data_IF_486512942554
#
_entry.id   IF_486512942554
#
_cell.length_a   1.000
_cell.length_b   1.000
_cell.length_c   1.000
_cell.angle_alpha   90.00
_cell.angle_beta   90.00
_cell.angle_gamma   90.00
#
_symmetry.space_group_name_H-M   'P 1'
#
loop_
_entity.id
_entity.type
_entity.pdbx_description
1 polymer ?
#
# COMPACT_ATOMS: atom_id res chain seq x y z
N UNK A 1 -20.43 -15.42 21.01
CA UNK A 1 -20.43 -14.71 19.33
C UNK A 1 -19.41 -15.69 18.75
N UNK A 2 -19.85 -16.64 17.62
CA UNK A 2 -19.57 -17.54 16.95
C UNK A 2 -18.21 -17.04 16.24
N UNK A 3 -17.37 -17.85 16.07
CA UNK A 3 -16.69 -17.42 14.76
C UNK A 3 -16.95 -17.54 13.27
N UNK A 4 -17.40 -16.54 12.59
CA UNK A 4 -17.34 -16.53 11.15
C UNK A 4 -16.37 -17.14 10.35
N UNK A 5 -16.70 -18.66 10.02
CA UNK A 5 -16.01 -19.07 9.05
C UNK A 5 -16.21 -18.49 7.45
N UNK A 6 -14.95 -18.01 7.09
CA UNK A 6 -15.33 -17.78 5.51
C UNK A 6 -14.71 -18.82 5.25
N UNK A 7 -15.65 -19.76 4.27
CA UNK A 7 -15.02 -21.10 3.35
C UNK A 7 -14.95 -20.68 2.28
N UNK A 8 -15.41 -19.70 1.66
CA UNK A 8 -15.05 -19.18 0.08
C UNK A 8 -13.99 -18.84 0.31
N UNK A 9 -13.10 -18.32 1.16
CA UNK A 9 -11.57 -17.76 1.19
C UNK A 9 -10.71 -19.22 1.09
N UNK A 10 -10.99 -19.88 1.25
CA UNK A 10 -10.34 -21.51 1.24
C UNK A 10 -10.28 -21.84 -0.05
N UNK A 11 -11.27 -23.22 -0.63
CA UNK A 11 -10.59 -24.21 -1.44
C UNK A 11 -11.18 -23.28 -2.81
N UNK A 12 -12.78 -22.77 -2.58
CA UNK A 12 -13.29 -21.77 -4.01
C UNK A 12 -12.57 -20.41 -4.27
N UNK A 13 -11.56 -20.07 -3.37
CA UNK A 13 -10.91 -19.16 -3.90
C UNK A 13 -9.85 -19.80 -4.43
N UNK A 14 -9.22 -20.24 -4.39
CA UNK A 14 -7.82 -21.44 -5.02
C UNK A 14 -8.38 -21.72 -6.56
N UNK A 15 -9.38 -22.61 -6.49
CA UNK A 15 -9.65 -23.01 -7.57
C UNK A 15 -10.15 -21.63 -8.59
N UNK A 16 -10.65 -20.48 -8.32
CA UNK A 16 -10.99 -19.70 -8.77
C UNK A 16 -9.96 -18.70 -9.53
N UNK A 17 -8.65 -18.64 -8.64
CA UNK A 17 -7.49 -18.45 -9.01
C UNK A 17 -6.66 -19.12 -10.09
N UNK A 18 -6.67 -20.26 -9.40
CA UNK A 18 -6.20 -21.12 -10.93
C UNK A 18 -6.65 -21.47 -12.00
N UNK A 19 -8.09 -21.38 -12.34
CA UNK A 19 -8.94 -21.22 -13.32
C UNK A 19 -8.80 -19.42 -13.67
N UNK A 20 -8.90 -18.64 -13.40
CA UNK A 20 -8.69 -17.12 -14.06
C UNK A 20 -7.92 -16.73 -14.21
N UNK A 21 -6.70 -16.54 -12.71
CA UNK A 21 -5.36 -15.80 -12.83
C UNK A 21 -4.26 -16.80 -12.53
N UNK A 22 -3.66 -16.70 -13.75
CA UNK A 22 -2.73 -17.39 -13.54
C UNK A 22 -1.45 -17.04 -13.22
N UNK A 23 -1.19 -15.78 -13.09
CA UNK A 23 -0.09 -14.57 -12.65
C UNK A 23 -0.13 -14.49 -10.79
N UNK A 24 -1.18 -14.97 -10.14
CA UNK A 24 -1.53 -14.88 -8.67
C UNK A 24 -1.82 -16.52 -8.42
N UNK A 25 -0.78 -15.87 -6.98
CA UNK A 25 -0.66 -16.87 -6.25
C UNK A 25 -1.21 -16.76 -4.45
N UNK A 26 -1.81 -17.99 -3.92
CA UNK A 26 -2.09 -17.67 -2.55
C UNK A 26 -1.13 -18.48 -1.84
N UNK A 27 -0.72 -17.90 -0.75
CA UNK A 27 -0.09 -18.21 0.30
C UNK A 27 -0.70 -18.36 1.94
N UNK A 28 -0.65 -19.49 2.22
CA UNK A 28 -1.65 -20.10 3.74
C UNK A 28 -0.50 -19.74 4.87
N UNK A 29 -0.90 -19.22 5.61
CA UNK A 29 -0.05 -19.13 7.19
C UNK A 29 -0.76 -20.28 7.75
N UNK A 30 0.19 -20.95 8.65
CA UNK A 30 -0.67 -21.94 9.40
C UNK A 30 -1.59 -21.36 10.81
N UNK A 31 -1.40 -20.19 10.90
CA UNK A 31 -1.79 -19.67 11.99
C UNK A 31 -2.29 -18.11 11.81
N UNK A 32 -2.86 -17.09 12.48
CA UNK A 32 -2.83 -16.15 12.42
C UNK A 32 -1.59 -15.12 12.87
N UNK A 33 -1.52 -14.59 11.83
CA UNK A 33 0.26 -14.07 12.18
C UNK A 33 0.31 -12.57 12.13
N UNK A 34 -0.95 -11.98 11.65
CA UNK A 34 -1.13 -10.33 11.84
C UNK A 34 -0.28 -9.73 10.87
N UNK A 35 -1.13 -8.54 10.61
CA UNK A 35 -0.77 -7.81 9.03
C UNK A 35 0.86 -8.15 8.99
N UNK A 36 1.93 -7.14 10.16
CA UNK A 36 2.93 -7.41 9.72
C UNK A 36 4.18 -8.12 9.09
N UNK A 37 3.98 -9.39 9.79
CA UNK A 37 4.47 -10.97 9.53
C UNK A 37 3.24 -11.24 8.08
N UNK A 38 2.41 -11.22 7.91
CA UNK A 38 1.80 -11.48 6.77
C UNK A 38 2.49 -10.62 5.48
N UNK A 39 2.93 -9.41 6.14
CA UNK A 39 3.36 -8.94 4.99
C UNK A 39 4.76 -9.15 4.64
N UNK A 40 5.64 -9.23 5.55
CA UNK A 40 7.05 -10.59 5.62
C UNK A 40 6.59 -11.69 5.26
N UNK A 41 5.99 -12.70 5.16
CA UNK A 41 5.95 -13.45 4.63
C UNK A 41 5.73 -13.58 2.69
N UNK A 42 5.05 -13.24 2.78
CA UNK A 42 4.56 -12.08 1.23
C UNK A 42 6.18 -11.70 0.31
N UNK A 43 6.85 -10.88 1.30
CA UNK A 43 7.83 -10.48 1.08
C UNK A 43 8.63 -11.60 0.72
N UNK A 44 8.86 -12.53 1.30
CA UNK A 44 10.09 -13.32 1.63
C UNK A 44 10.02 -14.39 0.03
N UNK A 45 8.39 -14.32 -0.40
CA UNK A 45 8.16 -15.60 -1.05
C UNK A 45 8.26 -14.46 -2.86
N UNK A 46 8.15 -13.56 -2.88
CA UNK A 46 7.92 -12.43 -3.77
C UNK A 46 9.20 -12.33 -4.39
N UNK A 47 9.49 -12.37 -5.72
CA UNK A 47 10.87 -12.63 -6.56
C UNK A 47 11.08 -11.24 -7.60
N UNK A 48 10.00 -10.60 -7.46
CA UNK A 48 10.04 -9.23 -8.46
C UNK A 48 11.09 -8.28 -7.34
N UNK A 49 11.71 -7.48 -8.41
CA UNK A 49 12.70 -5.90 -7.86
C UNK A 49 12.19 -5.34 -6.92
N UNK A 50 10.71 -5.18 -7.22
CA UNK A 50 9.90 -4.04 -6.14
C UNK A 50 9.13 -4.35 -5.19
N UNK A 51 9.08 -4.78 -4.04
CA UNK A 51 7.39 -4.99 -3.53
C UNK A 51 6.24 -4.15 -3.49
N UNK A 52 5.41 -4.21 -3.78
CA UNK A 52 3.93 -3.27 -3.96
C UNK A 52 3.37 -4.28 -2.84
N UNK A 53 2.62 -3.42 -1.88
CA UNK A 53 1.77 -3.87 -0.65
C UNK A 53 0.46 -2.71 -0.87
N UNK A 54 -0.48 -3.78 -1.07
CA UNK A 54 -1.90 -3.20 -1.23
C UNK A 54 -2.50 -3.99 -0.36
N UNK A 55 -3.83 -3.04 0.21
CA UNK A 55 -4.68 -3.76 0.62
C UNK A 55 -6.10 -4.52 -0.10
N UNK A 56 -6.55 -5.25 0.42
CA UNK A 56 -7.78 -6.47 -0.18
C UNK A 56 -8.47 -5.88 -1.00
N UNK A 57 -8.89 -4.70 -0.22
CA UNK A 57 -10.07 -3.52 -0.56
C UNK A 57 -9.59 -2.07 -1.42
N UNK A 58 -8.80 -2.67 -2.17
CA UNK A 58 -8.05 -0.97 -3.00
C UNK A 58 -8.59 -1.76 -4.61
N UNK A 59 -8.77 -0.61 -5.07
CA UNK A 59 -9.25 -0.06 -6.41
C UNK A 59 -7.85 0.32 -6.81
N UNK A 60 -6.88 0.01 -8.24
CA UNK A 60 -5.94 0.74 -8.86
C UNK A 60 -6.52 1.46 -9.70
N UNK A 61 -6.24 2.91 -9.54
CA UNK A 61 -6.42 3.49 -10.88
C UNK A 61 -5.68 3.57 -12.29
N UNK A 62 -6.24 4.01 -13.04
CA UNK A 62 -5.10 4.07 -14.76
C UNK A 62 -4.24 4.61 -14.43
N UNK A 63 -3.19 4.03 -15.32
CA UNK A 63 -1.55 4.49 -15.02
C UNK A 63 -1.07 4.25 -13.35
N UNK A 64 -1.38 3.36 -12.56
CA UNK A 64 -1.28 3.72 -11.40
C UNK A 64 0.72 3.65 -10.74
N UNK A 65 0.96 2.60 -11.81
CA UNK A 65 2.14 1.91 -11.87
C UNK A 65 3.30 2.69 -11.79
N UNK A 66 3.61 2.87 -13.42
CA UNK A 66 4.58 4.16 -13.35
C UNK A 66 5.27 5.21 -13.15
N UNK A 67 4.37 5.79 -12.27
CA UNK A 67 4.63 6.99 -11.78
C UNK A 67 5.49 6.31 -10.53
N UNK A 68 5.02 5.33 -9.76
CA UNK A 68 5.52 4.80 -8.63
C UNK A 68 6.39 4.34 -8.80
N UNK A 69 6.79 3.30 -9.81
CA UNK A 69 8.17 2.95 -10.23
C UNK A 69 9.10 3.86 -10.81
N UNK A 70 9.07 4.72 -10.99
CA UNK A 70 10.35 5.55 -11.83
C UNK A 70 11.08 6.15 -10.87
N UNK A 71 11.06 6.73 -9.58
CA UNK A 71 11.54 7.33 -8.44
C UNK A 71 12.51 6.18 -7.57
N UNK A 72 11.90 4.67 -7.55
CA UNK A 72 12.60 3.86 -7.30
C UNK A 72 13.72 3.25 -8.18
N UNK A 73 13.11 3.52 -9.63
CA UNK A 73 14.03 3.46 -10.60
C UNK A 73 15.55 4.18 -10.89
N UNK A 74 14.82 5.38 -10.56
CA UNK A 74 16.29 6.03 -9.97
C UNK A 74 17.12 6.23 -9.19
N UNK A 75 16.56 5.71 -7.88
CA UNK A 75 17.53 5.73 -6.77
C UNK A 75 16.41 4.00 -5.81
N UNK A 76 17.43 3.58 -5.76
CA UNK A 76 16.64 1.95 -5.44
C UNK A 76 16.65 2.20 -3.65
N UNK A 77 17.41 3.95 -3.06
CA UNK A 77 17.03 3.46 -1.67
C UNK A 77 15.30 4.44 -2.01
N UNK A 78 14.55 4.97 -1.96
CA UNK A 78 13.51 5.33 -2.37
C UNK A 78 12.45 4.46 -2.08
N UNK A 79 11.57 4.67 -1.44
CA UNK A 79 10.23 4.14 -1.43
C UNK A 79 9.19 5.56 -2.02
N UNK A 80 8.32 4.97 -2.40
CA UNK A 80 6.85 5.28 -3.00
C UNK A 80 5.54 5.35 -2.44
N UNK A 81 5.08 6.41 -2.13
CA UNK A 81 3.69 6.16 -1.87
C UNK A 81 2.35 6.51 -2.52
N UNK A 82 1.49 5.76 -3.08
CA UNK A 82 0.31 6.92 -4.11
C UNK A 82 -0.36 7.28 -3.24
N UNK A 83 -1.29 8.81 -3.95
CA UNK A 83 -2.07 9.22 -3.06
C UNK A 83 -3.03 7.95 -2.68
N UNK A 84 -3.60 7.82 -1.85
CA UNK A 84 -4.88 7.17 -1.08
C UNK A 84 -6.07 7.90 -1.06
N UNK A 85 -6.93 7.96 -1.87
CA UNK A 85 -8.32 8.41 -2.27
C UNK A 85 -9.10 7.15 -1.56
N UNK A 86 -10.56 7.96 -1.22
CA UNK A 86 -11.64 7.12 -0.61
C UNK A 86 -12.37 6.73 -1.71
N UNK A 87 -13.04 4.87 -1.41
CA UNK A 87 -14.16 4.77 -1.92
C UNK A 87 -15.45 4.48 -0.83
N UNK A 88 -16.02 4.80 -0.69
CA UNK A 88 -17.51 4.57 0.32
C UNK A 88 -17.24 3.81 0.62
N UNK A 89 -17.73 2.96 1.60
CA UNK A 89 -17.78 1.86 2.46
C UNK A 89 -19.32 1.60 1.91
N UNK A 90 -20.24 2.07 1.90
CA UNK A 90 -21.83 2.21 2.08
C UNK A 90 -22.28 1.86 0.15
N UNK A 91 -21.90 2.67 0.05
CA UNK A 91 -22.16 3.24 -2.04
C UNK A 91 -20.84 2.95 -3.07
N UNK A 92 -19.68 2.98 -2.48
CA UNK A 92 -18.81 2.45 -3.26
C UNK A 92 -18.29 3.70 -4.40
N UNK A 93 -18.82 4.78 -3.61
CA UNK A 93 -18.81 6.25 -4.42
C UNK A 93 -16.91 6.66 -4.40
N UNK A 94 -16.46 6.91 -5.22
CA UNK A 94 -15.05 7.38 -5.17
C UNK A 94 -15.03 8.86 -4.86
N UNK A 95 -13.84 9.41 -4.29
CA UNK A 95 -13.46 10.68 -4.04
C UNK A 95 -12.43 10.75 -3.47
N UNK A 96 -11.88 11.98 -4.23
CA UNK A 96 -10.35 12.13 -3.70
C UNK A 96 -10.28 12.47 -2.37
N UNK A 97 -8.88 12.19 -1.82
CA UNK A 97 -8.92 12.33 -0.35
C UNK A 97 -8.19 14.02 -0.27
N UNK A 98 -7.37 13.97 -0.91
CA UNK A 98 -7.25 15.80 -0.66
C UNK A 98 -6.17 15.73 -1.94
N UNK A 99 -5.45 17.27 -1.91
CA UNK A 99 -4.33 17.69 -3.50
C UNK A 99 -2.75 17.23 -2.85
N UNK A 100 -2.92 16.11 -2.08
CA UNK A 100 -1.49 15.41 -1.62
C UNK A 100 -1.28 16.01 0.03
N UNK A 101 -0.77 15.29 0.69
CA UNK A 101 -0.18 15.50 2.48
C UNK A 101 0.87 14.78 2.70
N UNK A 102 1.48 15.03 3.53
CA UNK A 102 2.92 14.30 4.06
C UNK A 102 2.12 13.50 4.99
N UNK A 103 2.78 12.32 5.92
CA UNK A 103 2.60 11.35 6.81
C UNK A 103 3.69 12.30 7.75
N UNK A 104 3.19 12.43 8.85
CA UNK A 104 3.76 12.27 10.50
C UNK A 104 3.15 11.74 11.58
N UNK A 105 3.56 11.89 12.35
CA UNK A 105 2.82 11.64 14.03
C UNK A 105 2.93 12.29 14.99
N UNK A 106 1.79 12.46 15.94
CA UNK A 106 1.75 13.10 17.11
C UNK A 106 2.62 12.35 18.30
N UNK A 107 2.73 13.48 19.44
CA UNK A 107 3.62 12.91 20.32
C UNK A 107 3.15 11.29 21.51
N UNK A 108 1.77 10.90 20.80
CA UNK A 108 1.14 9.43 20.51
C UNK A 108 1.36 8.49 20.26
N UNK A 109 1.47 8.94 18.71
CA UNK A 109 2.39 8.22 17.48
C UNK A 109 1.02 8.16 16.85
N UNK A 110 0.28 8.73 16.98
CA UNK A 110 -0.93 8.70 15.93
C UNK A 110 -0.58 9.08 14.67
N UNK A 111 -0.60 8.69 13.82
CA UNK A 111 -0.79 8.91 12.16
C UNK A 111 -1.28 10.22 11.83
N UNK A 112 -0.99 11.06 11.57
CA UNK A 112 -1.56 12.18 10.64
C UNK A 112 -0.65 12.87 9.32
N UNK A 113 -1.75 13.76 9.05
CA UNK A 113 -1.70 14.06 7.26
C UNK A 113 -1.50 15.73 7.98
N UNK A 114 0.00 16.38 7.43
CA UNK A 114 -0.14 17.78 7.71
C UNK A 114 0.29 18.32 5.97
N UNK A 115 -0.11 19.64 6.21
CA UNK A 115 -0.03 20.53 4.43
C UNK A 115 1.61 19.66 4.07
N UNK A 116 1.43 19.48 2.66
CA UNK A 116 3.05 20.01 1.97
C UNK A 116 3.45 21.03 2.80
N UNK A 117 5.12 21.23 2.40
CA UNK A 117 5.69 22.47 2.52
C UNK A 117 5.66 23.49 1.63
N UNK A 118 5.97 24.87 1.33
CA UNK A 118 5.58 25.80 0.14
C UNK A 118 6.57 25.34 -0.85
N UNK A 119 7.78 24.59 -0.63
CA UNK A 119 8.90 23.96 -1.54
C UNK A 119 8.13 23.30 -2.35
N UNK A 120 7.90 22.16 -1.78
CA UNK A 120 7.21 20.90 -2.30
C UNK A 120 6.07 20.99 -2.97
N UNK A 121 4.90 22.27 -2.68
CA UNK A 121 4.13 22.53 -3.68
C UNK A 121 4.52 22.75 -5.01
N UNK A 122 5.81 23.34 -5.37
CA UNK A 122 6.21 23.58 -6.28
C UNK A 122 6.34 22.48 -6.97
N UNK A 123 6.55 21.59 -6.53
CA UNK A 123 7.23 19.43 -7.34
C UNK A 123 6.60 18.73 -6.41
N UNK A 124 5.14 18.62 -6.33
CA UNK A 124 4.58 17.52 -5.86
C UNK A 124 4.55 16.50 -6.25
N UNK A 125 5.08 15.83 -6.96
CA UNK A 125 5.86 14.70 -7.66
C UNK A 125 7.18 14.65 -7.35
N UNK A 126 8.15 15.32 -6.87
CA UNK A 126 9.04 14.96 -6.50
C UNK A 126 9.48 14.23 -5.14
N UNK A 127 10.42 13.34 -5.16
CA UNK A 127 10.88 12.76 -3.47
C UNK A 127 10.57 14.15 -2.27
N UNK A 128 10.31 14.04 -1.19
CA UNK A 128 10.79 15.04 -0.38
C UNK A 128 11.99 15.07 0.09
N UNK A 129 12.78 15.99 0.11
CA UNK A 129 14.19 16.11 0.67
C UNK A 129 14.79 15.29 2.07
N UNK A 130 15.16 14.55 1.84
CA UNK A 130 16.19 14.05 2.91
C UNK A 130 16.36 14.57 4.11
N UNK A 131 16.19 14.97 5.10
CA UNK A 131 16.87 16.26 6.39
C UNK A 131 18.03 14.98 6.84
N UNK A 132 18.97 15.61 6.19
CA UNK A 132 20.25 15.00 6.74
C UNK A 132 21.21 15.06 8.15
N UNK A 133 20.34 16.51 8.41
CA UNK A 133 21.05 17.14 9.78
C UNK A 133 19.80 17.23 10.61
N UNK A 134 19.75 16.41 11.69
CA UNK A 134 19.94 16.46 13.34
C UNK A 134 20.56 16.21 13.40
N UNK A 135 21.84 17.21 14.03
CA UNK A 135 22.79 16.54 15.54
C UNK A 135 21.83 16.73 16.30
N UNK A 136 21.45 15.86 16.93
CA UNK A 136 21.11 15.59 18.30
C UNK A 136 21.96 15.77 19.40
#
# INVERSE_FOLDING_TARGET
>A
MGKKFFSELKHELETYIKKYLPKVRVLRASKREGLIRARLIGAKAATGDVLIFLDSHTEANINWLPPLLEPIAKDRRTVTCPFIDVIDYETFAYRAQDEGARGSFDWELYYKRLPLLPEDLKHPAEPFKYVKNYSI
#
